data_IF_074508701056
#
_entry.id   IF_074508701056
#
_cell.length_a   1.000
_cell.length_b   1.000
_cell.length_c   1.000
_cell.angle_alpha   90.00
_cell.angle_beta   90.00
_cell.angle_gamma   90.00
#
_symmetry.space_group_name_H-M   'P 1'
#
loop_
_entity.id
_entity.type
_entity.pdbx_description
1 polymer ?
#
# COMPACT_ATOMS: atom_id res chain seq x y z
N UNK A 1 16.73 -13.52 21.88
CA UNK A 1 16.27 -14.18 21.16
C UNK A 1 16.03 -13.84 19.60
N UNK A 2 16.66 -14.67 18.95
CA UNK A 2 16.49 -14.24 17.23
C UNK A 2 14.33 -14.33 17.04
N UNK A 3 13.88 -13.77 16.76
CA UNK A 3 12.46 -13.61 16.60
C UNK A 3 12.26 -14.16 14.94
N UNK A 4 12.93 -13.83 13.93
CA UNK A 4 13.32 -14.13 12.46
C UNK A 4 14.63 -13.99 11.75
N UNK A 5 14.69 -14.50 10.53
CA UNK A 5 16.19 -14.23 10.02
C UNK A 5 15.43 -13.09 8.60
N UNK A 6 16.13 -12.41 7.95
CA UNK A 6 15.61 -11.60 6.87
C UNK A 6 16.22 -11.64 5.91
N UNK A 7 16.71 -11.68 4.43
CA UNK A 7 17.21 -11.05 3.75
C UNK A 7 17.31 -10.12 3.27
N UNK A 8 18.39 -9.54 2.90
CA UNK A 8 18.53 -8.18 2.82
C UNK A 8 18.43 -7.86 1.15
N UNK A 9 17.29 -7.35 -0.02
CA UNK A 9 17.03 -7.08 -0.84
C UNK A 9 18.43 -6.16 -1.74
N UNK A 10 19.26 -6.59 -2.89
CA UNK A 10 20.02 -6.01 -3.87
C UNK A 10 19.43 -5.21 -4.41
N UNK A 11 20.49 -4.47 -4.71
CA UNK A 11 20.11 -3.08 -6.55
C UNK A 11 18.49 -4.29 -6.70
N UNK A 12 19.79 -5.39 -7.77
CA UNK A 12 18.97 -6.50 -8.42
C UNK A 12 17.61 -6.57 -7.82
N UNK A 13 17.08 -7.13 -6.87
CA UNK A 13 16.08 -7.33 -6.21
C UNK A 13 15.23 -6.24 -6.43
N UNK A 14 15.70 -4.90 -6.16
CA UNK A 14 15.00 -3.97 -6.43
C UNK A 14 14.36 -3.58 -7.86
N UNK A 15 15.39 -3.74 -8.54
CA UNK A 15 15.14 -3.77 -10.12
C UNK A 15 14.02 -4.78 -10.66
N UNK A 16 14.26 -5.87 -10.31
CA UNK A 16 12.80 -7.03 -10.49
C UNK A 16 11.66 -6.57 -9.99
N UNK A 17 12.11 -5.73 -8.65
CA UNK A 17 10.65 -5.56 -8.26
C UNK A 17 9.67 -4.07 -8.83
N UNK A 18 10.82 -3.79 -9.69
CA UNK A 18 10.26 -2.35 -10.27
C UNK A 18 9.50 -2.63 -11.63
N UNK A 19 10.12 -3.55 -12.47
CA UNK A 19 9.89 -4.18 -13.53
C UNK A 19 8.80 -5.15 -13.30
N UNK A 20 8.29 -5.80 -12.55
CA UNK A 20 7.44 -6.46 -12.18
C UNK A 20 5.79 -5.43 -11.78
N UNK A 21 6.41 -4.72 -10.74
CA UNK A 21 5.76 -3.59 -10.63
C UNK A 21 4.99 -2.69 -12.32
N UNK A 22 5.64 -2.61 -13.04
CA UNK A 22 5.59 -1.80 -14.40
C UNK A 22 4.79 -2.64 -15.45
N UNK A 23 4.94 -3.87 -15.28
CA UNK A 23 4.43 -4.33 -15.84
C UNK A 23 2.65 -5.04 -15.40
N UNK A 24 2.35 -5.13 -14.18
CA UNK A 24 1.68 -4.90 -13.33
C UNK A 24 0.42 -3.99 -13.28
N UNK A 25 1.46 -2.90 -13.40
CA UNK A 25 0.73 -1.43 -13.59
C UNK A 25 -0.39 -1.06 -15.05
N UNK A 26 0.38 -1.89 -16.15
CA UNK A 26 -0.09 -1.82 -17.79
C UNK A 26 -1.49 -2.37 -17.70
N UNK A 27 -2.24 -3.76 -16.75
CA UNK A 27 -3.20 -4.30 -16.32
C UNK A 27 -4.53 -3.55 -15.24
N UNK A 28 -3.42 -2.97 -14.44
CA UNK A 28 -4.08 -2.42 -13.00
C UNK A 28 -4.49 -1.25 -13.24
N UNK A 29 -4.14 -0.17 -13.95
CA UNK A 29 -4.40 1.12 -14.70
C UNK A 29 -5.71 0.92 -14.95
N UNK A 30 -6.25 -0.09 -15.63
CA UNK A 30 -7.01 -0.17 -16.68
C UNK A 30 -8.47 -1.01 -15.89
N UNK A 31 -8.27 -1.05 -14.41
CA UNK A 31 -9.35 -1.53 -13.72
C UNK A 31 -9.99 -0.82 -12.90
N UNK A 32 -11.89 -0.94 -12.88
CA UNK A 32 -12.32 0.09 -12.97
C UNK A 32 -12.09 0.80 -11.42
N UNK A 33 -12.21 1.84 -11.34
CA UNK A 33 -11.96 2.17 -9.58
C UNK A 33 -13.13 1.23 -8.90
N UNK A 34 -14.48 1.23 -8.94
CA UNK A 34 -14.50 0.23 -8.43
C UNK A 34 -14.51 -1.01 -8.04
N UNK A 35 -14.24 -1.37 -8.90
CA UNK A 35 -13.28 -2.71 -9.07
C UNK A 35 -12.35 -2.99 -7.78
N UNK A 36 -11.26 -1.76 -7.76
CA UNK A 36 -10.21 -1.66 -6.72
C UNK A 36 -10.80 -1.64 -5.59
N UNK A 37 -11.80 -0.05 -5.35
CA UNK A 37 -12.41 -0.67 -3.97
C UNK A 37 -12.78 -1.59 -3.28
N UNK A 38 -13.28 -2.37 -4.30
CA UNK A 38 -14.02 -3.65 -3.36
C UNK A 38 -12.86 -4.50 -2.73
N UNK A 39 -11.41 -4.32 -3.60
CA UNK A 39 -10.30 -5.47 -3.27
C UNK A 39 -9.81 -4.40 -1.62
N UNK A 40 -10.12 -3.25 -1.89
CA UNK A 40 -9.66 -2.68 -0.49
C UNK A 40 -11.04 -2.74 0.44
N UNK A 41 -12.41 -2.88 0.58
CA UNK A 41 -13.23 -3.04 1.22
C UNK A 41 -12.78 -4.86 2.04
N UNK A 42 -12.59 -5.68 0.79
CA UNK A 42 -12.19 -6.58 1.83
C UNK A 42 -11.20 -7.32 2.73
N UNK A 43 -9.87 -6.03 2.06
CA UNK A 43 -8.68 -5.96 2.89
C UNK A 43 -9.39 -4.94 4.21
N UNK A 44 -10.01 -4.11 4.28
CA UNK A 44 -10.30 -3.36 5.45
C UNK A 44 -10.82 -4.79 6.47
N UNK A 45 -11.52 -5.42 5.84
CA UNK A 45 -12.79 -6.54 6.90
C UNK A 45 -11.09 -7.37 6.94
N UNK A 46 -10.34 -8.13 6.10
CA UNK A 46 -8.90 -8.97 6.68
C UNK A 46 -8.20 -8.34 7.87
N UNK A 47 -8.16 -7.01 8.22
CA UNK A 47 -7.00 -6.44 8.86
C UNK A 47 -8.42 -6.48 10.08
N UNK A 48 -9.08 -6.22 10.35
CA UNK A 48 -9.92 -6.35 11.33
C UNK A 48 -10.24 -7.42 12.11
N UNK A 49 -10.50 -8.42 11.31
CA UNK A 49 -10.37 -10.05 11.72
C UNK A 49 -9.08 -10.42 11.96
N UNK A 50 -8.00 -9.94 11.41
CA UNK A 50 -6.79 -10.32 11.90
C UNK A 50 -6.10 -9.44 12.88
N UNK A 51 -7.12 -8.26 13.31
CA UNK A 51 -6.10 -6.81 14.68
C UNK A 51 -5.75 -7.80 15.68
N UNK A 52 -5.83 -8.63 16.13
CA UNK A 52 -5.30 -8.89 17.21
C UNK A 52 -3.95 -9.86 16.75
N UNK A 53 -3.74 -10.67 16.03
CA UNK A 53 -2.68 -10.90 15.44
C UNK A 53 -1.82 -9.80 14.67
N UNK A 54 -2.44 -8.88 13.93
CA UNK A 54 -0.86 -8.14 13.55
C UNK A 54 -0.90 -7.09 14.55
N UNK A 55 -1.73 -7.02 16.10
CA UNK A 55 -1.36 -6.16 17.21
C UNK A 55 -0.01 -6.88 17.74
N UNK A 56 -0.24 -8.24 18.21
CA UNK A 56 0.51 -9.10 18.48
C UNK A 56 1.97 -9.45 17.68
N UNK A 57 2.38 -9.05 16.72
CA UNK A 57 3.60 -9.56 15.53
C UNK A 57 3.98 -7.94 15.62
N UNK A 58 3.61 -6.56 15.83
CA UNK A 58 3.84 -5.34 16.00
C UNK A 58 4.56 -5.35 17.88
N UNK A 59 3.93 -6.22 18.28
CA UNK A 59 4.64 -5.75 19.76
C UNK A 59 5.97 -6.91 19.88
N UNK A 60 6.10 -8.24 19.61
CA UNK A 60 6.95 -8.56 19.40
C UNK A 60 7.90 -8.28 18.75
N UNK A 61 8.08 -7.49 17.48
CA UNK A 61 8.97 -6.80 16.77
C UNK A 61 10.01 -5.66 17.37
N UNK A 62 8.18 -4.48 17.72
CA UNK A 62 9.12 -3.15 18.18
C UNK A 62 9.14 -3.10 19.84
N UNK A 63 8.16 -3.88 20.71
CA UNK A 63 8.26 -3.98 21.75
C UNK A 63 7.10 -2.81 22.44
N UNK A 64 6.69 -2.67 21.67
CA UNK A 64 5.23 -1.00 22.13
C UNK A 64 4.28 -2.31 23.31
N UNK A 65 3.38 -1.61 23.89
CA UNK A 65 2.51 -2.53 25.31
C UNK A 65 1.27 -2.07 23.61
N UNK A 66 0.79 -3.37 23.75
CA UNK A 66 -0.51 -4.13 23.61
C UNK A 66 -1.15 -2.92 22.89
N UNK A 67 -1.99 -1.61 23.57
CA UNK A 67 -3.01 -0.92 23.78
C UNK A 67 -2.43 0.12 22.39
N UNK A 68 -1.16 0.34 22.21
CA UNK A 68 -0.23 1.45 21.64
C UNK A 68 -0.16 0.87 20.37
N UNK A 69 0.11 -0.77 20.27
CA UNK A 69 -0.02 -1.09 18.97
C UNK A 69 -1.00 -1.50 18.63
N UNK A 70 -2.08 -1.59 18.73
CA UNK A 70 -3.82 -2.24 18.61
C UNK A 70 -4.04 -0.33 18.08
N UNK A 71 -4.12 0.97 18.94
CA UNK A 71 -4.16 2.10 18.76
C UNK A 71 -3.56 2.86 17.23
N UNK A 72 -2.44 2.36 16.79
CA UNK A 72 -1.38 2.20 15.79
C UNK A 72 -2.13 1.73 14.68
N UNK A 73 -2.55 0.32 14.86
CA UNK A 73 -3.05 -0.34 13.81
C UNK A 73 -4.43 0.48 13.62
N UNK A 74 -5.35 0.24 14.38
CA UNK A 74 -6.35 1.68 13.89
C UNK A 74 -6.58 2.48 12.94
N UNK A 75 -5.42 3.21 13.51
CA UNK A 75 -5.22 4.36 12.69
C UNK A 75 -4.76 4.67 11.52
N UNK A 76 -4.12 2.99 11.06
CA UNK A 76 -3.56 2.52 9.53
C UNK A 76 -4.92 2.62 8.80
N UNK A 77 -5.89 1.62 9.62
CA UNK A 77 -6.83 1.26 8.90
C UNK A 77 -7.99 2.37 8.85
N UNK A 78 -8.06 3.16 9.41
CA UNK A 78 -9.11 4.42 8.96
C UNK A 78 -8.41 5.24 7.44
N UNK A 79 -7.31 4.95 7.04
CA UNK A 79 -6.86 5.18 6.18
C UNK A 79 -7.48 4.32 4.84
N UNK A 80 -7.30 2.92 4.84
CA UNK A 80 -8.14 2.41 4.43
C UNK A 80 -9.47 2.10 3.91
N UNK A 81 -10.14 2.66 5.11
CA UNK A 81 -11.47 2.75 5.30
C UNK A 81 -11.82 4.39 3.89
N UNK A 82 -10.68 5.07 4.28
CA UNK A 82 -10.88 6.41 3.34
C UNK A 82 -10.39 6.50 1.66
N UNK A 83 -9.48 5.23 1.61
CA UNK A 83 -9.24 4.70 0.32
C UNK A 83 -10.14 3.97 -0.48
N UNK A 84 -11.36 3.27 0.12
CA UNK A 84 -12.23 2.46 -0.40
C UNK A 84 -13.66 3.77 -0.72
N UNK A 85 -13.16 4.74 -0.18
CA UNK A 85 -13.79 5.77 -0.93
C UNK A 85 -13.47 6.68 -2.20
N UNK A 86 -12.21 6.47 -2.58
CA UNK A 86 -11.65 6.88 -4.05
C UNK A 86 -12.15 7.02 -5.18
N UNK A 87 -13.11 6.44 -5.46
CA UNK A 87 -13.58 6.65 -7.00
C UNK A 87 -14.48 7.32 -6.95
N UNK A 88 -14.69 8.13 -5.70
CA UNK A 88 -15.31 9.45 -5.63
C UNK A 88 -14.57 10.24 -5.69
N UNK A 89 -13.34 10.47 -5.63
CA UNK A 89 -12.71 11.79 -5.74
C UNK A 89 -11.51 11.87 -6.55
N UNK A 90 -11.95 10.71 -7.61
CA UNK A 90 -11.40 10.40 -9.09
C UNK A 90 -11.85 10.94 -9.96
N UNK A 91 -13.30 11.71 -9.49
CA UNK A 91 -13.79 12.08 -10.82
C UNK A 91 -13.09 13.96 -11.44
N UNK A 92 -13.17 14.13 -12.46
CA UNK A 92 -12.83 15.44 -12.86
C UNK A 92 -13.55 15.92 -13.35
N UNK A 93 -13.40 17.13 -13.65
CA UNK A 93 -14.30 18.64 -13.98
C UNK A 93 -14.52 19.13 -15.01
N UNK A 94 -15.50 19.56 -15.78
CA UNK A 94 -16.08 19.94 -16.84
C UNK A 94 -16.20 21.46 -16.04
N UNK A 95 -16.23 22.35 -17.41
CA UNK A 95 -17.01 23.87 -17.52
C UNK A 95 -17.19 23.78 -18.89
N UNK A 96 -18.52 23.83 -19.50
CA UNK A 96 -18.63 24.48 -20.54
C UNK A 96 -18.45 26.18 -21.17
N UNK A 97 -18.18 26.38 -22.15
CA UNK A 97 -18.12 27.71 -22.72
C UNK A 97 -17.02 28.17 -21.76
N UNK A 98 -16.05 27.81 -21.43
CA UNK A 98 -14.87 28.24 -20.76
C UNK A 98 -14.12 29.53 -21.59
N UNK A 99 -14.39 29.94 -22.86
CA UNK A 99 -13.92 30.44 -24.32
C UNK A 99 -14.94 30.00 -24.78
N UNK A 100 -14.92 31.31 -25.87
CA UNK A 100 -15.96 31.67 -27.02
C UNK A 100 -16.03 29.68 -27.79
N UNK A 101 -17.32 28.96 -27.65
CA UNK A 101 -17.11 27.18 -28.27
C UNK A 101 -15.58 26.77 -27.76
N UNK A 102 -15.21 26.87 -26.85
CA UNK A 102 -14.33 26.14 -25.97
C UNK A 102 -14.64 25.24 -24.90
N UNK A 103 -14.89 24.09 -24.75
CA UNK A 103 -15.35 23.28 -23.53
C UNK A 103 -14.00 22.76 -22.62
N UNK A 104 -13.48 23.08 -21.86
CA UNK A 104 -12.51 22.62 -20.47
C UNK A 104 -12.99 21.13 -19.46
N UNK A 105 -12.31 20.08 -19.52
CA UNK A 105 -12.40 18.84 -19.10
C UNK A 105 -11.35 18.65 -17.99
N UNK A 106 -10.88 17.95 -17.11
CA UNK A 106 -9.81 17.36 -16.18
C UNK A 106 -10.15 15.74 -16.36
N UNK A 107 -9.21 15.29 -16.21
CA UNK A 107 -9.15 13.86 -16.07
C UNK A 107 -7.84 13.72 -14.79
N UNK A 108 -8.46 12.62 -13.96
CA UNK A 108 -7.05 12.02 -12.93
C UNK A 108 -6.91 10.84 -13.40
N UNK A 109 -5.64 10.68 -13.46
CA UNK A 109 -5.17 9.54 -14.04
C UNK A 109 -4.02 8.93 -13.09
N UNK A 110 -3.72 7.43 -13.41
CA UNK A 110 -2.67 6.84 -12.02
C UNK A 110 -1.05 7.45 -12.80
N UNK A 111 -0.41 7.26 -11.59
CA UNK A 111 1.65 7.69 -11.97
C UNK A 111 2.08 6.99 -12.90
N UNK A 112 1.79 5.74 -12.10
CA UNK A 112 2.55 4.62 -12.48
C UNK A 112 2.93 3.84 -11.50
N UNK A 113 4.36 2.99 -11.27
CA UNK A 113 5.49 2.72 -10.01
C UNK A 113 4.51 3.77 -9.39
N UNK A 114 4.68 3.78 -7.78
CA UNK A 114 4.93 4.31 -6.47
C UNK A 114 5.68 3.60 -5.35
N UNK A 115 6.68 4.35 -4.72
CA UNK A 115 7.64 4.07 -3.74
C UNK A 115 7.01 4.48 -2.43
N UNK A 116 7.28 3.31 -1.33
CA UNK A 116 7.02 3.97 -0.05
C UNK A 116 8.44 3.66 0.94
N UNK A 117 9.25 4.32 1.61
CA UNK A 117 9.70 4.05 2.46
C UNK A 117 9.28 4.25 3.58
N UNK A 118 9.36 3.19 4.75
CA UNK A 118 8.67 3.35 5.88
C UNK A 118 9.52 3.18 7.23
N UNK A 119 8.95 3.67 8.48
CA UNK A 119 10.45 3.83 9.68
C UNK A 119 9.77 2.34 10.78
N UNK A 120 10.53 1.90 11.52
CA UNK A 120 10.83 1.13 12.48
C UNK A 120 9.04 1.32 13.15
N UNK A 121 9.29 2.76 13.44
CA UNK A 121 8.05 2.52 15.23
C UNK A 121 6.81 2.87 14.94
N UNK A 122 6.29 2.58 13.50
CA UNK A 122 5.06 2.10 13.12
C UNK A 122 4.69 1.67 12.04
N UNK A 123 5.34 -0.07 12.15
CA UNK A 123 4.95 -0.78 10.75
C UNK A 123 4.30 -0.96 10.28
N UNK A 124 2.72 -1.15 10.92
CA UNK A 124 1.49 -0.85 9.84
C UNK A 124 0.73 0.53 9.64
N UNK A 125 0.92 1.63 10.57
CA UNK A 125 0.14 2.72 10.53
C UNK A 125 0.78 3.28 9.25
N UNK A 126 2.23 3.42 9.16
CA UNK A 126 2.54 4.20 8.28
C UNK A 126 2.96 3.56 6.85
N UNK A 127 3.07 2.45 6.54
CA UNK A 127 2.88 1.80 5.53
C UNK A 127 0.79 1.70 5.01
N UNK A 128 -0.22 1.53 5.67
CA UNK A 128 -1.30 1.81 5.14
C UNK A 128 -2.07 3.50 5.05
N UNK A 129 -0.65 4.25 5.30
CA UNK A 129 -1.20 5.76 4.70
C UNK A 129 -0.56 5.61 3.55
N UNK A 130 -0.17 4.87 2.81
CA UNK A 130 0.73 4.92 1.57
C UNK A 130 -0.05 4.50 0.46
N UNK A 131 0.26 3.03 0.61
CA UNK A 131 0.33 2.33 -0.42
C UNK A 131 -1.75 2.03 -0.73
N UNK A 132 -3.24 1.97 0.18
CA UNK A 132 -4.01 1.71 -0.05
C UNK A 132 -4.79 3.03 -1.17
N UNK A 133 -3.63 3.99 -0.99
CA UNK A 133 -4.37 5.46 -1.83
C UNK A 133 -3.55 5.09 -2.90
N UNK A 134 -2.63 4.97 -2.88
CA UNK A 134 -1.81 4.87 -4.26
C UNK A 134 -2.64 3.59 -5.18
N UNK A 135 -2.69 1.95 -4.72
CA UNK A 135 -3.47 0.69 -4.46
C UNK A 135 -5.00 1.61 -5.13
N UNK A 136 -5.98 2.46 -5.01
CA UNK A 136 -6.89 2.79 -5.37
C UNK A 136 -7.34 3.50 -6.42
N UNK A 137 -6.07 4.39 -6.30
CA UNK A 137 -6.27 5.75 -7.46
C UNK A 137 -5.52 4.80 -8.81
N UNK A 138 -4.78 3.64 -8.69
CA UNK A 138 -5.07 2.40 -10.23
C UNK A 138 -2.67 2.35 -10.25
N UNK A 139 -2.64 2.92 -9.12
CA UNK A 139 -0.89 3.09 -9.32
C UNK A 139 -0.48 1.36 -9.45
N UNK A 140 0.85 0.78 -9.03
CA UNK A 140 0.93 -0.30 -8.22
C UNK A 140 1.99 0.21 -7.42
N UNK A 141 2.20 -0.28 -6.26
CA UNK A 141 3.48 0.00 -5.17
C UNK A 141 4.63 -1.01 -4.69
N UNK A 142 6.06 -0.43 -4.40
CA UNK A 142 6.81 -1.02 -3.62
C UNK A 142 6.60 -0.03 -2.25
N UNK A 143 7.20 -1.54 -1.43
CA UNK A 143 7.08 -0.64 -0.09
C UNK A 143 8.54 -1.25 0.39
N UNK A 144 9.49 -0.76 0.79
CA UNK A 144 10.18 -0.83 1.46
C UNK A 144 10.10 -0.52 3.13
N UNK A 145 10.12 -1.57 3.74
CA UNK A 145 9.55 -1.32 5.53
C UNK A 145 11.16 -1.53 6.34
N UNK A 146 10.72 -1.51 7.47
CA UNK A 146 11.61 -1.47 8.29
C UNK A 146 13.07 -2.22 8.52
N UNK A 147 13.79 -2.83 8.12
CA UNK A 147 14.82 -4.23 8.43
C UNK A 147 14.21 -4.72 9.88
N UNK A 148 14.34 -3.64 10.62
CA UNK A 148 14.10 -3.84 12.44
C UNK A 148 12.91 -4.82 12.53
N UNK A 149 11.67 -4.56 11.63
CA UNK A 149 10.46 -5.18 11.93
C UNK A 149 9.55 -5.27 10.64
N UNK A 150 9.89 -5.95 9.69
CA UNK A 150 9.58 -6.61 8.20
C UNK A 150 8.12 -7.46 8.82
N UNK A 151 7.78 -8.01 9.44
CA UNK A 151 6.57 -8.99 9.87
C UNK A 151 5.63 -8.83 9.39
N UNK A 152 5.13 -7.32 10.00
CA UNK A 152 3.52 -6.89 10.32
C UNK A 152 4.01 -6.41 8.64
N UNK A 153 4.20 -5.88 8.09
CA UNK A 153 4.41 -5.46 6.49
C UNK A 153 4.00 -6.45 5.37
N UNK A 154 4.78 -7.74 5.77
CA UNK A 154 4.81 -9.00 4.67
C UNK A 154 3.56 -9.33 5.36
N UNK A 155 2.62 -9.68 6.52
CA UNK A 155 1.59 -10.42 6.74
C UNK A 155 0.56 -8.98 6.12
N UNK A 156 1.04 -7.92 5.90
CA UNK A 156 -0.28 -7.04 5.19
C UNK A 156 -0.45 -7.16 3.70
N UNK A 157 0.56 -7.69 2.90
CA UNK A 157 0.94 -8.22 1.94
C UNK A 157 0.10 -9.47 1.57
N UNK A 158 0.43 -10.54 2.59
CA UNK A 158 -0.76 -11.71 2.42
C UNK A 158 -2.42 -11.44 2.40
N UNK A 159 -2.57 -10.43 3.34
CA UNK A 159 -3.95 -9.65 3.42
C UNK A 159 -4.63 -9.58 2.59
N UNK A 160 -3.75 -8.44 1.96
CA UNK A 160 -3.69 -8.04 0.32
C UNK A 160 -4.13 -8.91 -0.81
N UNK A 161 -3.11 -10.06 -0.94
CA UNK A 161 -3.27 -10.94 -1.49
C UNK A 161 -4.65 -11.76 -1.68
N UNK A 162 -5.31 -12.20 -0.61
CA UNK A 162 -6.27 -12.98 0.21
C UNK A 162 -7.26 -11.82 -0.25
N UNK A 163 -7.22 -10.39 -0.12
CA UNK A 163 -8.29 -10.04 -0.86
C UNK A 163 -8.70 -9.56 -2.13
N UNK A 164 -7.56 -10.37 -3.03
CA UNK A 164 -7.74 -10.74 -4.37
C UNK A 164 -7.09 -9.88 -5.11
N UNK A 165 -5.93 -8.70 -4.54
CA UNK A 165 -5.07 -8.50 -5.53
C UNK A 165 -4.43 -8.81 -6.06
N UNK A 166 -4.05 -8.23 -7.26
CA UNK A 166 -3.34 -9.29 -8.44
C UNK A 166 -1.79 -8.84 -8.05
N UNK A 167 -1.01 -10.13 -8.37
CA UNK A 167 0.49 -9.92 -7.84
C UNK A 167 0.81 -8.93 -9.00
N UNK A 168 1.76 -8.37 -8.34
CA UNK A 168 3.23 -7.31 -8.67
C UNK A 168 2.19 -6.17 -8.77
N UNK A 169 0.69 -5.62 -7.98
CA UNK A 169 0.34 -4.53 -7.82
C UNK A 169 0.99 -4.09 -6.81
N UNK A 170 1.44 -4.95 -5.74
CA UNK A 170 1.75 -4.48 -3.92
C UNK A 170 3.15 -5.23 -4.02
N UNK A 171 3.77 -4.72 -4.12
CA UNK A 171 5.73 -5.99 -3.58
C UNK A 171 6.37 -5.17 -2.74
N UNK A 172 6.84 -5.72 -1.31
CA UNK A 172 7.80 -5.72 -0.19
C UNK A 172 8.75 -6.59 -0.34
N UNK A 173 10.09 -5.09 -0.45
CA UNK A 173 11.08 -5.31 -0.36
C UNK A 173 11.95 -5.14 0.98
N UNK A 174 12.74 -5.78 1.67
CA UNK A 174 13.08 -6.06 2.55
C UNK A 174 14.49 -5.47 2.19
N UNK A 175 15.18 -4.43 2.54
CA UNK A 175 16.13 -3.84 2.63
C UNK A 175 16.65 -2.95 3.78
N UNK A 176 18.28 -2.74 3.77
CA UNK A 176 18.87 -1.37 4.30
C UNK A 176 18.92 -0.54 3.35
N UNK A 177 20.34 0.43 3.48
CA UNK A 177 21.04 1.58 3.01
C UNK A 177 21.27 1.05 1.37
N UNK A 178 21.45 0.00 1.02
CA UNK A 178 21.77 -0.38 -0.67
C UNK A 178 20.44 -0.59 -1.17
N UNK A 179 19.38 -1.15 -0.59
CA UNK A 179 18.36 -1.03 -1.32
C UNK A 179 17.26 0.40 -1.63
N UNK A 180 17.66 1.50 -0.30
CA UNK A 180 17.29 2.55 -0.27
C UNK A 180 17.80 3.16 -1.60
N UNK A 181 19.16 3.14 -1.78
CA UNK A 181 20.11 3.83 -2.58
C UNK A 181 19.76 3.36 -3.89
N UNK A 182 19.08 1.78 -4.57
CA UNK A 182 19.09 1.19 -5.53
C UNK A 182 17.86 1.85 -6.35
#
# INVERSE_FOLDING_TARGET
>A
TVSAKVNLATKKDVDDAVEIASKAFIKWSQVPPLQRARILFKFKDLIEKNSDELTKIIVSEHGKVYDDAKGSLTRGLEVVEFACGIPHLLKGEFTENVGTNVDSWSIRQPLGVCAGITPFNFPAMVPMWMFPLAIACGNTFILKPSEKNPSCSLRLAELLKEAGLPDGVFNVVNGDKESVDA
#
